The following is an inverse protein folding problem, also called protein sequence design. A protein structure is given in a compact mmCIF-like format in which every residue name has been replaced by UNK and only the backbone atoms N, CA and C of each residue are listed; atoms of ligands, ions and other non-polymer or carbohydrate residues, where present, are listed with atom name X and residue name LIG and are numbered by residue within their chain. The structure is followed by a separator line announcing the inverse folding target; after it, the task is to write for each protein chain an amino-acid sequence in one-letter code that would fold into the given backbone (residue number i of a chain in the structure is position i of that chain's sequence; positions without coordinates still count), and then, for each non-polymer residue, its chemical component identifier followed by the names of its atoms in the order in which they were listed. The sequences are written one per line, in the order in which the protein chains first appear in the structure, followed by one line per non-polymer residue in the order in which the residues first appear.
data_IF_117363503942
#
_entry.id   IF_117363503942
#
_cell.length_a   1.000
_cell.length_b   1.000
_cell.length_c   1.000
_cell.angle_alpha   90.00
_cell.angle_beta   90.00
_cell.angle_gamma   90.00
#
_symmetry.space_group_name_H-M   'P 1'
#
loop_
_entity.id
_entity.type
_entity.pdbx_description
1 polymer ?
#
# COMPACT_ATOMS: atom_id res chain seq x y z
N UNK A 1 10.66 15.89 -15.27
CA UNK A 1 10.49 14.23 -15.62
C UNK A 1 11.43 13.24 -14.52
N UNK A 2 12.66 13.86 -14.23
CA UNK A 2 13.33 12.93 -12.96
C UNK A 2 12.59 12.92 -11.79
N UNK A 3 12.07 14.55 -11.45
CA UNK A 3 11.06 14.06 -10.67
C UNK A 3 9.72 13.45 -10.60
N UNK A 4 9.10 13.65 -11.46
CA UNK A 4 7.64 12.74 -11.55
C UNK A 4 7.95 11.42 -11.88
N UNK A 5 9.18 10.88 -12.64
CA UNK A 5 9.74 9.43 -12.24
C UNK A 5 9.64 8.58 -10.66
N UNK A 6 10.72 9.92 -10.05
CA UNK A 6 11.07 9.25 -9.00
C UNK A 6 9.26 9.72 -8.27
N UNK A 7 9.08 10.72 -7.85
CA UNK A 7 7.38 10.58 -7.49
C UNK A 7 6.07 9.15 -7.73
N UNK A 8 6.43 9.08 -8.98
CA UNK A 8 5.64 7.51 -9.52
C UNK A 8 6.12 6.28 -8.68
N UNK A 9 7.18 6.19 -8.15
CA UNK A 9 8.26 4.78 -8.41
C UNK A 9 8.51 4.76 -6.88
N UNK A 10 8.66 5.77 -6.34
CA UNK A 10 8.80 5.80 -4.56
C UNK A 10 6.96 6.32 -4.05
N UNK A 11 6.82 7.70 -3.76
CA UNK A 11 5.87 8.29 -3.01
C UNK A 11 4.87 7.40 -3.40
N UNK A 12 4.27 7.45 -4.49
CA UNK A 12 2.98 6.59 -5.02
C UNK A 12 2.82 5.52 -5.34
N UNK A 13 4.08 4.89 -5.01
CA UNK A 13 4.45 3.23 -5.12
C UNK A 13 4.44 2.71 -3.84
N UNK A 14 4.68 3.23 -3.17
CA UNK A 14 4.95 3.33 -1.72
C UNK A 14 4.01 2.08 -0.98
N UNK A 15 3.00 2.19 -1.18
CA UNK A 15 2.16 0.90 -0.55
C UNK A 15 1.96 0.02 -1.18
N UNK A 16 2.44 -0.28 -2.25
CA UNK A 16 3.07 -1.35 -2.96
C UNK A 16 3.97 -2.18 -2.43
N UNK A 17 5.18 -1.39 -2.35
CA UNK A 17 6.59 -1.82 -2.17
C UNK A 17 6.04 -2.16 -0.58
N UNK A 18 5.42 -1.31 0.44
CA UNK A 18 5.22 -2.06 2.35
C UNK A 18 4.81 -3.18 1.93
N UNK A 19 3.37 -3.21 0.55
CA UNK A 19 3.12 -4.26 0.87
C UNK A 19 3.82 -5.87 0.83
N UNK A 20 4.70 -5.54 -0.63
CA UNK A 20 5.90 -6.23 -0.61
C UNK A 20 7.12 -6.99 0.51
N UNK A 21 7.26 -5.67 0.86
CA UNK A 21 8.12 -6.15 2.21
C UNK A 21 7.44 -6.95 3.46
N UNK A 22 6.61 -6.11 3.59
CA UNK A 22 5.66 -6.92 4.97
C UNK A 22 5.10 -8.11 4.74
N UNK A 23 4.86 -8.40 3.26
CA UNK A 23 4.53 -10.26 2.47
C UNK A 23 5.87 -10.92 2.58
N UNK A 24 7.32 -10.98 2.17
CA UNK A 24 8.36 -11.28 2.33
C UNK A 24 8.53 -11.54 3.88
N UNK A 25 8.44 -10.93 5.07
CA UNK A 25 8.76 -10.58 6.16
C UNK A 25 7.78 -12.12 7.08
N UNK A 26 6.08 -11.53 6.47
CA UNK A 26 5.30 -12.54 6.85
C UNK A 26 5.75 -14.36 6.65
N UNK A 27 6.25 -14.15 5.18
CA UNK A 27 6.49 -15.23 4.66
C UNK A 27 7.29 -15.75 5.20
N UNK A 28 8.73 -15.45 5.30
CA UNK A 28 10.06 -15.96 5.87
C UNK A 28 10.13 -16.34 7.34
N UNK A 29 9.14 -15.24 8.23
CA UNK A 29 8.91 -15.63 9.38
C UNK A 29 7.78 -16.73 9.52
N UNK A 30 6.97 -16.93 9.04
CA UNK A 30 6.01 -17.94 8.95
C UNK A 30 7.14 -19.35 8.91
N UNK A 31 7.75 -19.69 7.81
CA UNK A 31 8.49 -20.73 7.43
C UNK A 31 9.67 -21.12 8.71
N UNK A 32 9.97 -19.82 8.91
CA UNK A 32 10.84 -19.59 10.20
C UNK A 32 10.68 -20.74 10.98
N UNK A 33 9.16 -20.16 11.85
CA UNK A 33 8.71 -20.77 12.72
C UNK A 33 8.52 -22.06 12.99
N UNK A 34 7.80 -22.41 11.45
CA UNK A 34 6.95 -23.41 10.89
C UNK A 34 8.39 -24.78 11.50
N UNK A 35 9.33 -24.11 10.73
CA UNK A 35 10.64 -24.78 10.66
C UNK A 35 11.65 -24.94 12.14
N UNK A 36 11.83 -24.36 13.34
CA UNK A 36 12.25 -24.12 14.56
C UNK A 36 11.09 -24.68 15.28
N UNK A 37 10.09 -24.62 14.91
CA UNK A 37 9.13 -25.26 16.32
C UNK A 37 8.68 -26.43 15.78
N UNK A 38 9.43 -27.20 14.49
CA UNK A 38 8.91 -29.08 14.50
C UNK A 38 10.70 -29.42 14.50
N UNK A 39 11.65 -28.33 14.48
CA UNK A 39 12.94 -29.25 14.65
C UNK A 39 12.97 -29.47 16.37
N UNK A 40 12.45 -28.83 17.21
CA UNK A 40 12.37 -28.84 18.50
C UNK A 40 11.34 -30.07 19.22
N UNK A 41 10.78 -30.68 18.07
CA UNK A 41 10.09 -32.37 18.03
C UNK A 41 10.99 -33.11 17.73
N UNK A 42 11.72 -33.07 16.33
CA UNK A 42 12.17 -34.11 15.99
C UNK A 42 13.75 -34.70 16.02
N UNK A 43 14.45 -33.34 16.12
CA UNK A 43 15.96 -33.60 16.03
C UNK A 43 16.32 -32.90 17.15
N UNK A 44 16.56 -33.19 18.29
CA UNK A 44 18.15 -32.98 19.28
C UNK A 44 19.47 -32.70 18.45
N UNK A 45 19.56 -33.53 17.43
CA UNK A 45 20.57 -33.48 16.80
C UNK A 45 21.75 -32.74 15.89
N UNK A 46 20.54 -31.38 15.79
CA UNK A 46 21.12 -29.95 15.72
C UNK A 46 21.50 -29.09 16.51
N UNK A 47 21.12 -29.33 17.84
CA UNK A 47 21.72 -29.09 19.23
C UNK A 47 23.12 -29.10 19.11
N UNK A 48 23.88 -29.66 18.82
CA UNK A 48 25.47 -29.53 19.08
C UNK A 48 26.37 -28.82 17.68
N UNK A 49 25.67 -27.90 16.84
CA UNK A 49 25.99 -26.79 15.91
C UNK A 49 26.44 -25.68 16.31
N UNK A 50 24.93 -25.05 17.53
CA UNK A 50 24.73 -23.64 16.73
C UNK A 50 24.56 -23.73 18.83
N UNK A 51 26.15 -22.48 19.16
CA UNK A 51 25.88 -22.60 20.91
C UNK A 51 25.00 -22.23 21.70
N UNK A 52 23.85 -21.71 20.89
CA UNK A 52 22.41 -20.66 21.60
C UNK A 52 21.75 -20.66 20.42
N UNK A 53 20.45 -20.88 21.26
CA UNK A 53 19.08 -20.38 20.45
C UNK A 53 18.56 -19.08 19.28
N UNK A 54 19.44 -18.29 20.13
CA UNK A 54 19.20 -16.65 19.30
C UNK A 54 20.55 -16.92 18.04
N UNK A 55 21.48 -17.82 18.14
CA UNK A 55 22.00 -17.91 17.24
C UNK A 55 21.53 -18.86 16.01
N UNK A 56 20.99 -19.95 16.32
CA UNK A 56 20.13 -20.56 15.52
C UNK A 56 18.82 -20.19 15.00
N UNK A 57 18.35 -19.39 15.36
CA UNK A 57 17.33 -18.34 14.94
C UNK A 57 17.56 -17.30 13.57
N UNK A 58 18.58 -16.64 14.03
CA UNK A 58 19.56 -15.43 13.15
C UNK A 58 19.99 -16.69 11.92
N UNK A 59 20.17 -18.04 12.37
CA UNK A 59 20.66 -18.58 11.34
C UNK A 59 19.53 -18.98 10.17
N UNK A 60 18.84 -19.64 10.73
CA UNK A 60 17.47 -20.52 9.60
C UNK A 60 17.01 -18.84 9.00
N UNK A 61 16.65 -17.55 9.73
CA UNK A 61 16.20 -16.63 9.09
C UNK A 61 16.79 -16.06 7.75
N UNK A 62 18.29 -15.75 7.88
CA UNK A 62 19.18 -15.62 6.94
C UNK A 62 19.47 -16.99 5.98
N UNK A 63 19.37 -17.94 6.19
CA UNK A 63 18.93 -19.26 4.94
C UNK A 63 18.11 -18.58 4.17
N UNK A 64 16.71 -18.55 4.95
CA UNK A 64 15.19 -18.71 4.39
C UNK A 64 15.44 -17.16 3.40
N UNK A 65 15.80 -15.35 4.11
CA UNK A 65 16.73 -14.75 3.37
C UNK A 65 17.05 -15.34 1.78
N UNK A 66 18.00 -15.55 2.20
CA UNK A 66 18.82 -16.17 0.63
C UNK A 66 17.85 -17.27 -0.09
N UNK A 67 17.16 -18.31 0.43
CA UNK A 67 16.44 -19.05 -0.38
C UNK A 67 15.18 -18.14 -0.89
N UNK A 68 14.38 -17.34 -0.41
CA UNK A 68 13.47 -16.63 -0.99
C UNK A 68 13.94 -15.29 -2.02
N UNK A 69 15.01 -15.53 -2.24
CA UNK A 69 15.68 -14.91 -3.10
C UNK A 69 16.40 -16.07 -4.62
N UNK A 70 16.14 -17.23 -4.53
CA UNK A 70 16.66 -18.69 -5.20
C UNK A 70 15.18 -19.09 -5.83
N UNK A 71 15.14 -19.60 -6.52
CA UNK A 71 14.07 -20.69 -7.34
C UNK A 71 14.48 -22.14 -7.27
N UNK A 72 15.50 -22.07 -6.64
CA UNK A 72 16.22 -23.83 -6.18
C UNK A 72 15.20 -24.22 -5.20
N UNK A 73 14.10 -25.37 -6.02
CA UNK A 73 13.25 -25.82 -4.38
C UNK A 73 13.38 -27.04 -4.13
N UNK A 74 14.76 -27.52 -3.70
CA UNK A 74 16.08 -28.20 -3.25
C UNK A 74 16.98 -27.27 -2.44
N UNK A 75 16.96 -26.09 -2.05
CA UNK A 75 17.78 -25.23 -1.48
C UNK A 75 18.02 -26.18 -0.02
N UNK A 76 18.92 -26.06 0.17
CA UNK A 76 19.70 -26.59 1.74
C UNK A 76 20.88 -25.64 2.34
N UNK A 77 20.67 -25.53 3.35
CA UNK A 77 21.77 -24.68 3.67
C UNK A 77 22.32 -24.95 5.37
N UNK A 78 23.30 -24.60 6.01
CA UNK A 78 23.76 -25.71 7.29
C UNK A 78 23.07 -25.18 8.26
N UNK A 79 21.70 -24.53 8.56
CA UNK A 79 21.02 -24.33 9.65
C UNK A 79 19.74 -24.31 8.96
N UNK A 80 19.59 -25.04 7.40
CA UNK A 80 18.12 -24.94 7.16
C UNK A 80 18.23 -26.24 6.37
N UNK A 81 17.80 -27.28 6.42
CA UNK A 81 17.21 -28.54 5.78
C UNK A 81 15.95 -28.92 5.17
N UNK A 82 15.26 -28.48 4.15
CA UNK A 82 14.48 -29.50 3.61
C UNK A 82 14.26 -30.82 2.89
N UNK A 83 13.03 -31.23 2.72
CA UNK A 83 13.36 -32.27 1.59
C UNK A 83 13.26 -31.54 0.18
N UNK A 84 13.70 -31.84 -1.37
CA UNK A 84 13.80 -31.77 -2.43
C UNK A 84 12.82 -31.14 -2.84
N UNK A 85 12.17 -30.49 -3.78
CA UNK A 85 11.09 -30.19 -4.26
C UNK A 85 9.76 -29.38 -3.12
N UNK A 86 10.23 -29.39 -1.42
CA UNK A 86 9.37 -28.21 -0.72
C UNK A 86 9.81 -27.05 -0.64
N UNK A 87 10.38 -26.21 -0.90
CA UNK A 87 11.07 -25.21 -1.18
C UNK A 87 10.33 -24.70 -1.51
N UNK A 88 9.15 -23.68 -1.62
CA UNK A 88 8.52 -22.73 -3.20
C UNK A 88 8.29 -21.57 -2.41
N UNK A 89 9.61 -20.84 -1.63
CA UNK A 89 9.46 -19.63 -0.90
C UNK A 89 10.04 -18.68 -1.95
N UNK A 90 11.07 -18.73 -3.00
CA UNK A 90 11.68 -18.04 -3.69
C UNK A 90 10.49 -17.88 -5.15
N UNK A 91 9.61 -19.53 -5.29
CA UNK A 91 8.53 -18.91 -6.46
C UNK A 91 7.06 -18.05 -5.47
N UNK A 92 6.93 -18.08 -4.61
CA UNK A 92 6.09 -17.13 -3.77
C UNK A 92 6.49 -15.95 -3.85
N UNK A 93 7.85 -15.30 -3.19
CA UNK A 93 8.30 -14.23 -3.34
C UNK A 93 8.48 -13.79 -5.05
N UNK A 94 8.78 -14.38 -5.90
CA UNK A 94 8.96 -13.77 -7.40
C UNK A 94 7.69 -13.58 -7.96
N UNK A 95 6.65 -14.56 -7.22
CA UNK A 95 4.72 -14.28 -8.00
C UNK A 95 4.59 -13.13 -7.26
N UNK A 96 4.65 -12.14 -5.96
CA UNK A 96 4.44 -11.55 -5.32
C UNK A 96 4.80 -9.78 -6.07
N UNK A 97 6.36 -10.29 -5.79
CA UNK A 97 6.99 -9.13 -6.67
C UNK A 97 6.29 -9.01 -8.48
N UNK A 98 6.39 -9.81 -8.71
CA UNK A 98 5.78 -9.36 -10.07
C UNK A 98 4.30 -9.07 -10.65
N UNK A 99 3.49 -9.43 -8.85
CA UNK A 99 2.08 -8.84 -9.06
C UNK A 99 2.35 -7.26 -9.05
N UNK A 100 3.14 -6.87 -7.85
CA UNK A 100 3.57 -5.70 -7.06
C UNK A 100 3.87 -4.85 -8.45
N UNK A 101 5.28 -5.28 -9.11
CA UNK A 101 5.41 -4.57 -10.35
C UNK A 101 4.82 -4.49 -11.61
N UNK A 102 3.90 -5.42 -11.65
CA UNK A 102 2.64 -5.01 -12.76
C UNK A 102 1.79 -4.08 -11.98
N UNK A 103 1.17 -3.85 -10.74
CA UNK A 103 0.48 -3.01 -10.59
C UNK A 103 1.00 -1.20 -10.77
N UNK A 104 2.80 -1.26 -10.41
CA UNK A 104 3.13 0.18 -10.11
C UNK A 104 3.28 0.51 -11.39
N UNK A 105 3.56 -0.48 -12.52
CA UNK A 105 4.08 -0.40 -14.13
C UNK A 105 2.67 0.16 -14.66
N UNK A 106 1.38 -0.38 -13.89
CA UNK A 106 0.25 0.01 -14.27
C UNK A 106 0.12 1.10 -14.27
N UNK A 107 0.09 1.79 -13.00
CA UNK A 107 -0.05 2.59 -12.28
C UNK A 107 0.35 4.19 -13.39
N UNK A 108 2.15 3.68 -13.48
CA UNK A 108 3.33 4.71 -13.77
C UNK A 108 2.39 4.94 -14.87
N UNK A 109 2.34 3.88 -16.44
CA UNK A 109 2.10 3.96 -17.42
C UNK A 109 0.74 4.72 -17.78
N UNK A 110 0.08 4.51 -16.82
CA UNK A 110 -1.30 5.57 -16.84
C UNK A 110 -1.36 6.90 -16.94
N UNK A 111 -0.56 7.44 -16.37
CA UNK A 111 0.30 9.11 -15.99
C UNK A 111 1.28 8.88 -17.40
N UNK A 112 1.88 8.29 -17.31
CA UNK A 112 2.94 9.26 -19.20
C UNK A 112 2.69 8.72 -20.13
N UNK A 113 1.37 7.91 -21.06
CA UNK A 113 0.80 7.80 -21.90
C UNK A 113 -0.03 9.09 -22.17
N UNK A 114 -0.24 9.85 -20.97
CA UNK A 114 -1.17 10.98 -21.12
C UNK A 114 -0.42 12.34 -21.17
N UNK A 115 1.25 12.00 -21.51
CA UNK A 115 2.14 13.56 -21.43
C UNK A 115 1.75 14.24 -20.07
N UNK A 116 1.03 13.87 -18.64
CA UNK A 116 1.11 14.25 -18.03
C UNK A 116 2.16 14.20 -16.89
N UNK A 117 3.09 14.95 -17.09
CA UNK A 117 4.56 14.40 -17.00
C UNK A 117 5.34 15.96 -15.60
N UNK A 118 4.38 16.62 -15.83
CA UNK A 118 5.02 17.46 -14.12
C UNK A 118 3.86 17.13 -12.70
N UNK A 119 4.78 16.51 -11.86
CA UNK A 119 4.39 16.25 -11.17
C UNK A 119 3.74 17.58 -9.89
N UNK A 120 3.88 18.71 -10.10
CA UNK A 120 3.87 19.81 -9.50
C UNK A 120 2.44 20.22 -9.86
N UNK A 121 1.84 19.65 -11.10
CA UNK A 121 0.73 19.88 -11.95
C UNK A 121 -0.61 19.84 -11.36
N UNK A 122 -1.69 20.69 -11.64
CA UNK A 122 -3.05 20.06 -10.89
C UNK A 122 -3.14 18.98 -12.03
N UNK A 123 -2.88 18.58 -13.55
CA UNK A 123 -3.46 17.64 -14.70
C UNK A 123 -2.64 16.50 -13.86
N UNK A 124 -1.81 16.48 -13.32
CA UNK A 124 -1.08 15.05 -12.46
C UNK A 124 -1.62 14.47 -11.64
N UNK A 125 -1.83 15.82 -10.67
CA UNK A 125 -2.74 15.07 -9.59
C UNK A 125 -4.10 14.17 -9.93
N UNK A 126 -4.83 15.35 -10.60
CA UNK A 126 -6.05 14.51 -11.17
C UNK A 126 -6.08 13.53 -11.90
N UNK A 127 -5.19 13.27 -12.70
CA UNK A 127 -4.91 12.21 -13.38
C UNK A 127 -4.86 11.18 -12.97
N UNK A 128 -3.79 11.51 -11.71
CA UNK A 128 -3.60 10.12 -10.68
C UNK A 128 -4.61 9.66 -9.61
N UNK A 129 -5.67 10.51 -9.61
CA UNK A 129 -6.26 10.46 -9.07
C UNK A 129 -7.30 9.95 -9.52
N UNK A 130 -7.93 9.96 -11.03
CA UNK A 130 -8.34 9.22 -12.15
C UNK A 130 -8.54 7.81 -11.87
N UNK A 131 -6.96 7.78 -12.33
CA UNK A 131 -6.33 6.02 -12.19
C UNK A 131 -7.04 5.20 -10.62
N UNK A 132 -6.62 5.90 -9.73
CA UNK A 132 -6.63 5.07 -8.18
C UNK A 132 -7.91 5.05 -8.33
N UNK A 133 -8.83 6.20 -8.68
CA UNK A 133 -10.46 5.93 -8.36
C UNK A 133 -11.25 4.75 -9.60
N UNK A 134 -10.61 4.19 -10.37
CA UNK A 134 -10.92 3.32 -11.88
C UNK A 134 -10.93 1.55 -10.64
N UNK A 135 -11.99 1.29 -11.03
CA UNK A 135 -12.12 -0.44 -10.61
C UNK A 135 -10.37 -1.06 -10.90
N UNK A 136 -9.65 -0.64 -11.38
CA UNK A 136 -8.76 -1.41 -12.02
C UNK A 136 -7.42 -1.59 -10.55
N UNK A 137 -7.54 -0.40 -10.34
CA UNK A 137 -6.51 -0.43 -8.66
C UNK A 137 -7.27 -1.12 -7.34
N UNK A 138 -9.08 -0.94 -7.57
CA UNK A 138 -9.40 -1.64 -6.34
C UNK A 138 -9.29 -3.37 -6.47
N UNK A 139 -9.33 -3.94 -7.98
CA UNK A 139 -9.20 -4.91 -8.37
C UNK A 139 -7.88 -5.92 -7.92
N UNK A 140 -6.94 -4.47 -8.02
CA UNK A 140 -5.26 -4.98 -7.78
C UNK A 140 -5.46 -5.49 -6.23
N UNK A 141 -5.63 -4.25 -5.72
CA UNK A 141 -5.96 -4.57 -4.11
C UNK A 141 -6.35 -5.44 -3.39
N UNK A 142 -7.89 -6.45 -3.99
CA UNK A 142 -7.96 -7.32 -3.86
C UNK A 142 -7.34 -8.75 -4.59
N UNK A 143 -6.42 -8.53 -5.22
CA UNK A 143 -5.62 -9.46 -5.64
C UNK A 143 -4.63 -9.77 -4.64
N UNK A 144 -3.73 -8.62 -4.17
CA UNK A 144 -3.06 -8.57 -2.85
C UNK A 144 -3.34 -9.44 -2.18
N UNK A 145 -4.37 -9.20 -1.26
CA UNK A 145 -4.67 -9.73 -0.49
C UNK A 145 -5.51 -11.30 -0.75
N UNK A 146 -5.82 -11.82 -1.76
CA UNK A 146 -5.90 -13.00 -2.05
C UNK A 146 -4.98 -13.46 -2.25
N UNK A 147 -3.74 -13.34 -2.68
CA UNK A 147 -2.37 -13.80 -3.09
C UNK A 147 -2.47 -13.88 -1.80
N UNK A 148 -1.57 -12.98 -1.26
CA UNK A 148 -0.85 -13.58 0.73
C UNK A 148 -1.86 -14.16 1.46
N UNK A 149 -3.67 -14.06 0.88
CA UNK A 149 -4.24 -15.42 1.95
C UNK A 149 -4.13 -16.68 1.29
N UNK A 150 -4.32 -16.65 0.12
CA UNK A 150 -3.55 -18.23 -0.27
C UNK A 150 -2.24 -18.66 -0.38
N UNK A 151 -1.08 -18.35 -0.49
CA UNK A 151 0.29 -18.49 0.45
C UNK A 151 -0.09 -18.62 1.65
N UNK A 152 -0.62 -18.00 2.55
CA UNK A 152 -0.81 -18.60 4.06
C UNK A 152 -1.66 -19.79 4.26
N UNK A 153 -2.64 -20.26 3.72
CA UNK A 153 -3.70 -20.81 3.84
C UNK A 153 -2.38 -22.22 3.00
N UNK A 154 -1.75 -22.54 2.47
CA UNK A 154 -0.55 -23.32 1.35
C UNK A 154 -0.16 -23.66 2.80
N UNK A 155 0.50 -22.89 3.08
CA UNK A 155 1.64 -22.99 4.29
C UNK A 155 1.45 -23.83 5.55
N UNK A 156 0.02 -23.10 5.95
CA UNK A 156 -0.69 -23.83 7.03
C UNK A 156 -1.02 -25.30 6.55
N UNK A 157 -2.09 -25.78 5.60
CA UNK A 157 -2.38 -26.71 4.65
C UNK A 157 -1.05 -27.74 4.66
N UNK A 158 0.61 -27.61 4.41
CA UNK A 158 1.36 -28.39 4.06
C UNK A 158 1.58 -28.84 5.39
N UNK A 159 1.39 -28.10 6.44
CA UNK A 159 1.52 -28.43 7.66
C UNK A 159 0.62 -29.47 8.75
N UNK A 160 -0.56 -28.72 8.87
CA UNK A 160 -1.67 -29.34 9.40
C UNK A 160 -1.95 -30.69 9.72
N UNK A 161 -1.42 -31.68 8.23
CA UNK A 161 -2.04 -33.06 8.75
C UNK A 161 -1.03 -33.77 10.00
N UNK A 162 0.26 -32.70 9.73
CA UNK A 162 1.18 -33.30 10.69
C UNK A 162 1.07 -32.57 12.40
N UNK A 163 0.26 -31.73 12.20
CA UNK A 163 0.21 -30.64 13.88
C UNK A 163 -0.97 -30.69 14.31
N UNK A 164 -0.30 -30.87 15.71
CA UNK A 164 -1.83 -31.05 16.65
C UNK A 164 -2.74 -29.79 17.26
N UNK A 165 -3.46 -29.74 17.37
CA UNK A 165 -4.18 -28.33 17.97
C UNK A 165 -3.83 -27.94 18.43
N UNK A 166 -3.40 -28.39 19.57
CA UNK A 166 -2.51 -27.28 20.27
C UNK A 166 -1.20 -27.01 20.45
N UNK A 167 -0.60 -27.01 19.24
CA UNK A 167 0.52 -27.06 18.55
C UNK A 167 -0.09 -25.09 17.38
N UNK A 168 -1.12 -25.92 16.42
CA UNK A 168 -1.47 -24.76 15.53
C UNK A 168 -2.27 -23.46 16.73
N UNK A 169 -2.83 -24.01 17.23
CA UNK A 169 -2.89 -22.61 18.81
C UNK A 169 -1.70 -21.55 19.06
N UNK A 170 -0.45 -22.72 19.24
CA UNK A 170 0.78 -21.79 19.55
C UNK A 170 1.29 -21.09 18.70
N UNK A 171 1.20 -22.23 17.14
CA UNK A 171 2.07 -21.11 15.82
C UNK A 171 0.82 -19.77 15.84
N UNK A 172 -0.04 -19.86 16.08
CA UNK A 172 -0.93 -18.59 15.46
C UNK A 172 -0.64 -17.64 16.72
N UNK A 173 -0.60 -17.61 17.84
CA UNK A 173 -0.87 -16.86 18.79
C UNK A 173 0.95 -16.10 18.86
N UNK A 174 2.12 -17.06 18.25
CA UNK A 174 3.37 -16.46 18.17
C UNK A 174 3.28 -16.09 16.95
N UNK A 175 2.64 -16.39 15.74
CA UNK A 175 2.90 -15.23 14.58
C UNK A 175 1.71 -13.96 14.77
N UNK A 176 0.91 -14.11 15.91
CA UNK A 176 0.16 -12.82 16.01
C UNK A 176 0.59 -11.82 16.83
N UNK A 177 1.33 -12.28 17.39
CA UNK A 177 2.82 -11.54 19.11
C UNK A 177 3.87 -10.70 18.10
N UNK A 178 4.21 -11.63 17.48
CA UNK A 178 5.82 -11.11 16.67
C UNK A 178 5.51 -10.85 15.04
N UNK A 179 4.41 -11.11 14.71
CA UNK A 179 3.93 -10.36 12.94
C UNK A 179 3.23 -9.66 13.41
N UNK A 180 2.65 -9.04 14.00
CA UNK A 180 1.43 -8.22 14.30
C UNK A 180 1.41 -7.27 13.48
N UNK A 181 3.02 -6.66 13.48
CA UNK A 181 3.23 -5.35 12.73
C UNK A 181 3.21 -5.50 11.16
N UNK A 182 3.92 -6.21 10.64
CA UNK A 182 3.74 -6.80 9.31
C UNK A 182 2.69 -7.09 8.62
N UNK A 183 2.22 -7.50 9.78
CA UNK A 183 0.25 -8.20 8.49
C UNK A 183 -0.49 -7.04 8.90
N UNK A 184 -0.16 -6.14 9.80
CA UNK A 184 -1.34 -5.05 10.30
C UNK A 184 -0.65 -3.74 8.51
N UNK A 185 0.60 -3.62 8.26
CA UNK A 185 1.36 -3.16 6.79
C UNK A 185 1.05 -3.70 6.29
N UNK A 186 0.79 -4.80 5.38
CA UNK A 186 0.10 -5.84 4.71
C UNK A 186 -0.83 -5.79 4.49
N UNK A 187 -1.98 -5.50 4.96
CA UNK A 187 -3.86 -5.34 5.60
C UNK A 187 -3.80 -3.69 4.70
N UNK A 188 -2.82 -3.10 5.85
CA UNK A 188 -3.30 -1.60 5.25
C UNK A 188 -2.71 -0.97 3.86
N UNK A 189 -1.35 -1.60 3.57
CA UNK A 189 -0.98 -1.15 2.58
C UNK A 189 -2.14 -1.69 1.07
N UNK A 190 -2.73 -3.30 1.17
CA UNK A 190 -3.84 -3.37 0.68
C UNK A 190 -5.48 -2.74 0.10
N UNK A 191 -5.53 -2.47 1.66
CA UNK A 191 -6.89 -1.42 1.48
C UNK A 191 -6.60 0.07 1.34
N UNK A 192 -5.59 0.47 1.09
CA UNK A 192 -4.61 1.62 0.25
C UNK A 192 -4.85 1.69 -0.96
N UNK A 193 -5.00 0.78 -1.88
CA UNK A 193 -5.37 0.36 -3.13
C UNK A 193 -6.73 0.66 -3.08
N UNK A 194 -7.37 -0.34 -2.17
CA UNK A 194 -8.72 -0.38 -2.36
C UNK A 194 -9.84 0.92 -2.06
N UNK A 195 -9.12 1.81 -1.10
CA UNK A 195 -9.64 2.45 -0.98
C UNK A 195 -8.77 3.83 -2.19
N UNK A 196 -10.25 4.82 -2.32
CA UNK A 196 -9.81 6.32 -2.78
C UNK A 196 -10.34 7.29 -1.65
N UNK A 197 -9.54 7.76 -1.76
CA UNK A 197 -9.61 8.97 -0.49
C UNK A 197 -11.08 9.91 -1.19
N UNK A 198 -12.27 10.02 -0.48
CA UNK A 198 -12.85 11.25 -0.96
C UNK A 198 -12.56 12.86 -0.53
N UNK A 199 -12.28 13.29 -2.06
CA UNK A 199 -12.00 14.73 -1.89
C UNK A 199 -12.79 15.43 -1.38
N UNK A 200 -12.92 16.88 -0.84
CA UNK A 200 -13.60 17.77 -0.26
C UNK A 200 -14.28 18.52 -1.46
N UNK A 201 -13.37 18.73 -2.23
CA UNK A 201 -13.89 19.42 -3.50
C UNK A 201 -13.73 18.99 -4.62
N UNK A 202 -14.02 19.35 -5.82
CA UNK A 202 -14.28 18.70 -7.32
C UNK A 202 -12.76 18.59 -7.56
N UNK A 203 -12.05 17.80 -7.30
CA UNK A 203 -10.68 17.58 -8.49
C UNK A 203 -10.91 17.50 -9.79
N UNK A 204 -12.06 17.33 -10.77
CA UNK A 204 -12.60 17.33 -11.59
C UNK A 204 -13.16 19.19 -12.34
N UNK A 205 -13.20 19.91 -11.30
CA UNK A 205 -13.13 21.31 -11.61
C UNK A 205 -12.46 22.09 -12.73
N UNK A 206 -13.14 22.17 -13.58
CA UNK A 206 -12.51 23.18 -14.86
C UNK A 206 -11.53 24.23 -14.60
N UNK A 207 -10.19 24.16 -14.51
CA UNK A 207 -9.25 24.82 -13.72
C UNK A 207 -8.30 24.28 -12.80
N UNK A 208 -9.01 23.19 -12.23
CA UNK A 208 -8.04 22.25 -11.34
C UNK A 208 -6.50 22.04 -12.14
N UNK A 209 -6.45 21.45 -13.20
CA UNK A 209 -5.79 21.07 -14.18
C UNK A 209 -4.42 22.49 -14.24
N UNK A 210 -5.01 23.48 -14.06
CA UNK A 210 -3.95 24.52 -14.31
C UNK A 210 -3.17 25.27 -12.89
N UNK A 211 -3.69 24.37 -11.65
CA UNK A 211 -3.29 24.99 -10.62
C UNK A 211 -1.37 24.17 -10.66
N UNK A 212 -0.42 24.88 -9.99
CA UNK A 212 0.98 24.21 -9.79
C UNK A 212 0.80 25.10 -8.25
N UNK A 213 1.16 23.41 -8.14
CA UNK A 213 1.61 23.31 -6.59
C UNK A 213 3.33 23.11 -6.00
N UNK A 214 3.43 23.68 -4.92
CA UNK A 214 4.83 23.82 -4.77
C UNK A 214 5.25 22.80 -3.87
N UNK A 215 6.10 21.74 -4.78
CA UNK A 215 6.72 20.54 -4.25
C UNK A 215 8.14 20.59 -4.04
N UNK A 216 8.64 20.54 -2.92
CA UNK A 216 10.04 20.49 -2.83
C UNK A 216 10.18 18.99 -3.45
N UNK A 217 11.68 18.80 -3.41
CA UNK A 217 12.57 17.80 -3.43
C UNK A 217 11.79 16.40 -2.45
N UNK A 218 11.85 16.59 -1.49
CA UNK A 218 11.74 16.41 -0.17
C UNK A 218 10.33 15.64 -0.06
N UNK A 219 9.54 16.71 -0.31
CA UNK A 219 7.66 16.20 -1.09
C UNK A 219 7.56 15.35 -2.01
N UNK A 220 8.25 15.47 -3.68
CA UNK A 220 8.29 14.42 -4.19
C UNK A 220 8.73 13.07 -3.54
N UNK A 221 9.66 12.81 -2.31
CA UNK A 221 10.31 11.40 -2.20
C UNK A 221 8.64 11.22 -1.28
N UNK A 222 8.28 11.71 -0.04
CA UNK A 222 7.77 11.65 0.75
C UNK A 222 6.08 11.75 0.82
N UNK A 223 5.69 12.96 0.04
CA UNK A 223 4.23 13.58 -0.13
C UNK A 223 3.55 12.42 -0.75
N UNK A 224 2.66 11.33 -0.74
CA UNK A 224 1.53 11.31 -1.94
C UNK A 224 0.32 11.98 -2.60
N UNK A 225 0.02 11.90 -3.77
CA UNK A 225 -0.99 13.11 -4.27
C UNK A 225 -2.14 12.78 -3.31
N UNK A 226 -2.49 11.78 -2.59
CA UNK A 226 -3.31 11.60 -1.48
C UNK A 226 -3.30 12.18 -0.78
N UNK A 227 -2.41 12.67 -0.14
CA UNK A 227 -1.80 13.59 1.35
C UNK A 227 -2.17 14.90 0.79
N UNK A 228 -1.48 15.05 -0.54
CA UNK A 228 -1.47 16.65 -0.96
C UNK A 228 -3.15 17.01 -0.85
N UNK A 229 -3.89 15.82 -1.30
CA UNK A 229 -5.40 16.45 -1.52
C UNK A 229 -5.94 16.45 -0.38
N UNK A 230 -5.51 15.88 0.65
CA UNK A 230 -5.87 16.02 2.03
C UNK A 230 -5.16 17.89 2.22
N UNK A 231 -3.84 17.96 2.74
CA UNK A 231 -3.64 18.84 2.92
C UNK A 231 -4.33 20.48 2.24
N UNK A 232 -4.38 20.40 0.49
CA UNK A 232 -4.65 21.05 -0.11
C UNK A 232 -6.33 21.46 0.30
N UNK A 233 -7.36 20.18 0.41
CA UNK A 233 -8.49 20.21 0.34
C UNK A 233 -8.87 21.29 2.18
N UNK A 234 -7.97 20.95 3.01
CA UNK A 234 -7.89 21.49 4.01
C UNK A 234 -7.00 23.03 4.66
N UNK A 235 -6.61 22.92 3.81
CA UNK A 235 -5.94 24.64 3.16
C UNK A 235 -7.08 25.20 2.40
N UNK A 236 -7.86 24.78 1.48
CA UNK A 236 -9.28 25.76 0.62
C UNK A 236 -9.99 25.94 1.81
N UNK A 237 -10.46 24.97 2.97
CA UNK A 237 -11.71 25.10 3.95
C UNK A 237 -10.95 26.21 5.04
N UNK A 238 -9.36 26.62 5.20
CA UNK A 238 -8.92 27.82 5.95
C UNK A 238 -8.99 28.46 5.27
N UNK A 239 -8.63 28.64 4.01
CA UNK A 239 -8.80 29.86 2.98
C UNK A 239 -10.16 30.74 2.79
N UNK A 240 -11.25 29.70 2.38
CA UNK A 240 -12.54 30.38 2.65
C UNK A 240 -12.90 30.89 3.87
N UNK A 241 -12.81 30.50 4.96
CA UNK A 241 -12.59 30.97 6.58
C UNK A 241 -11.58 32.61 6.44
N UNK A 242 -11.02 32.76 5.49
CA UNK A 242 -9.85 33.94 5.49
C UNK A 242 -8.57 33.61 5.83
N UNK A 243 -8.04 32.64 6.38
CA UNK A 243 -6.86 32.16 6.47
C UNK A 243 -6.34 31.46 5.34
N UNK A 244 -5.58 32.48 4.39
CA UNK A 244 -5.11 32.07 2.92
C UNK A 244 -3.24 31.36 3.42
N UNK A 245 -2.83 32.14 4.38
CA UNK A 245 -1.33 31.36 4.34
C UNK A 245 -0.95 30.34 3.95
N UNK A 246 -1.74 28.90 4.83
CA UNK A 246 -1.95 27.54 4.38
C UNK A 246 -1.72 27.06 3.06
N UNK A 247 -2.68 28.03 2.42
CA UNK A 247 -3.13 27.65 0.49
C UNK A 247 -1.56 28.35 -0.50
N UNK A 248 -0.67 29.52 -0.09
CA UNK A 248 -0.05 29.81 -0.26
C UNK A 248 1.12 29.27 -0.11
N UNK A 249 1.26 28.64 0.55
CA UNK A 249 2.51 27.85 1.40
C UNK A 249 2.36 26.14 0.25
N UNK A 250 1.14 26.19 -0.61
CA UNK A 250 0.96 24.85 -1.12
C UNK A 250 0.59 25.11 -2.46
N UNK A 251 0.45 26.21 -2.95
CA UNK A 251 0.34 26.80 -3.87
C UNK A 251 1.58 27.85 -4.80
N UNK A 252 1.62 27.32 -6.05
CA UNK A 252 2.55 28.76 -6.58
C UNK A 252 1.75 29.24 -7.78
N UNK A 253 0.81 29.09 -8.40
CA UNK A 253 0.09 29.48 -9.46
C UNK A 253 -0.97 28.75 -9.87
N UNK A 254 -2.18 29.37 -9.69
CA UNK A 254 -2.96 30.57 -10.33
C UNK A 254 -2.84 31.39 -8.32
N UNK A 255 -3.14 32.73 -8.41
CA UNK A 255 -3.54 32.92 -7.34
C UNK A 255 -4.79 32.69 -6.33
N UNK A 256 -4.43 32.96 -4.69
CA UNK A 256 -5.43 32.08 -3.95
C UNK A 256 -6.82 32.19 -4.29
N UNK A 257 -7.36 33.30 -4.46
CA UNK A 257 -8.45 33.51 -5.03
C UNK A 257 -9.05 33.15 -6.08
N UNK A 258 -8.43 32.85 -6.74
CA UNK A 258 -8.61 32.29 -8.30
C UNK A 258 -8.59 31.03 -8.11
N UNK A 259 -7.73 30.34 -7.27
CA UNK A 259 -8.11 28.76 -6.48
C UNK A 259 -9.11 28.82 -6.11
N UNK A 260 -9.76 29.66 -5.19
CA UNK A 260 -11.19 29.49 -4.37
C UNK A 260 -12.23 29.28 -5.70
N UNK A 261 -12.14 30.44 -6.68
CA UNK A 261 -12.89 30.23 -7.71
C UNK A 261 -12.88 28.41 -7.94
N UNK A 262 -11.89 28.51 -8.75
CA UNK A 262 -11.62 27.46 -10.09
C UNK A 262 -12.61 25.81 -8.89
N UNK A 263 -12.06 25.88 -7.47
CA UNK A 263 -12.13 24.46 -6.59
C UNK A 263 -13.78 24.44 -6.35
N UNK A 264 -14.62 25.51 -6.79
CA UNK A 264 -16.04 25.83 -6.13
C UNK A 264 -16.16 25.22 -4.64
N UNK A 265 -15.67 25.49 -3.87
CA UNK A 265 -15.35 25.27 -2.26
C UNK A 265 -17.09 25.83 -1.94
N UNK A 266 -17.84 24.32 -1.85
CA UNK A 266 -19.16 25.05 -1.34
C UNK A 266 -18.91 24.69 0.40
N UNK A 267 -18.93 25.88 1.02
CA UNK A 267 -19.12 26.08 2.85
C UNK A 267 -19.83 24.99 3.27
N UNK A 268 -19.30 24.54 3.74
CA UNK A 268 -20.32 23.41 4.30
C UNK A 268 -20.85 24.01 5.58
N UNK A 269 -21.51 24.91 5.77
CA UNK A 269 -21.96 25.79 6.59
C UNK A 269 -22.72 27.35 6.23
N UNK A 270 -23.98 26.93 5.49
CA UNK A 270 -24.56 28.41 5.37
C UNK A 270 -26.08 28.10 5.55
N UNK A 271 -26.37 27.62 6.43
CA UNK A 271 -27.97 27.54 7.50
C UNK A 271 -28.34 28.78 7.28
N UNK A 272 -29.00 29.42 6.72
CA UNK A 272 -30.03 30.86 6.09
C UNK A 272 -30.68 30.84 5.27
N UNK A 273 -31.81 30.34 5.08
CA UNK A 273 -33.07 31.04 4.65
C UNK A 273 -32.97 31.74 3.24
N UNK A 274 -33.63 31.35 2.18
CA UNK A 274 -34.38 32.14 1.53
C UNK A 274 -34.77 31.69 0.02
N UNK A 275 -35.54 31.23 -0.58
CA UNK A 275 -36.11 31.27 -1.71
C UNK A 275 -36.08 30.84 -3.42
N UNK A 276 -35.75 29.62 -3.33
CA UNK A 276 -36.68 29.34 -5.00
C UNK A 276 -35.72 29.63 -6.20
N UNK A 277 -35.44 28.22 -6.65
CA UNK A 277 -34.93 28.26 -8.35
C UNK A 277 -33.89 27.64 -8.84
N UNK A 278 -33.94 26.47 -9.24
CA UNK A 278 -33.33 25.59 -10.20
C UNK A 278 -31.41 25.74 -9.71
N UNK A 279 -31.41 24.21 -8.91
CA UNK A 279 -30.10 23.73 -8.65
C UNK A 279 -30.15 21.78 -8.01
N UNK A 280 -31.50 21.84 -8.32
CA UNK A 280 -32.03 20.09 -7.77
C UNK A 280 -30.67 18.50 -8.61
N UNK A 281 -29.25 18.77 -8.61
CA UNK A 281 -28.90 17.87 -9.91
C UNK A 281 -28.16 16.91 -8.80
N UNK A 282 -27.66 17.46 -7.15
CA UNK A 282 -26.76 16.42 -6.77
C UNK A 282 -26.64 15.98 -5.50
N UNK A 283 -27.93 16.79 -5.13
CA UNK A 283 -28.48 15.90 -3.68
C UNK A 283 -29.28 14.61 -4.21
N UNK A 284 -29.52 13.83 -5.15
CA UNK A 284 -30.11 12.63 -5.77
C UNK A 284 -29.90 11.32 -5.72
N UNK A 285 -27.75 11.36 -5.63
CA UNK A 285 -26.92 10.07 -5.59
C UNK A 285 -26.96 10.02 -4.34
N UNK A 286 -26.45 10.39 -3.22
CA UNK A 286 -26.43 10.26 -1.94
C UNK A 286 -27.28 9.69 -1.74
N UNK A 287 -28.72 9.10 -1.85
CA UNK A 287 -30.10 8.78 -0.94
C UNK A 287 -30.08 7.68 -1.82
N UNK A 288 -29.75 6.75 -2.58
CA UNK A 288 -29.78 6.08 -3.36
C UNK A 288 -28.94 4.69 -3.08
N UNK A 289 -28.03 4.59 -2.30
CA UNK A 289 -26.76 3.78 -1.96
C UNK A 289 -27.08 3.03 -0.46
N UNK A 290 -28.28 3.27 0.11
CA UNK A 290 -28.20 3.00 1.39
C UNK A 290 -30.53 2.28 1.26
N UNK A 291 -30.48 1.37 0.04
CA UNK A 291 -31.66 0.74 0.58
C UNK A 291 -31.24 -0.80 -0.46
#
# INVERSE_FOLDING_TARGET
MMATWSHLLIAEALPVWAFWISYLDVLISSIAWLYLWFLDRHDQQLAPKVGNIGQLVTCVNDQLWEAAFSLDTSYKGPCFETDPGTMVLGWFNLACFALCFFIVIFDTAAVVFRRELDCCSGSYVQRQWEVRSSGAMRLAGIALVLFSSITFVYLICTVVDEMSWKLMKGFVTSLLMYQAFPIVALIASSYSLMQVPQSRFDISSVGFGDIRFRRTWQMIFLQSNASLVEDFGSALTLASLGRTGPLEDLVLEPSVDEVLRICNFVDGESSETGSDGAGAGWRSWALRAKT
#
